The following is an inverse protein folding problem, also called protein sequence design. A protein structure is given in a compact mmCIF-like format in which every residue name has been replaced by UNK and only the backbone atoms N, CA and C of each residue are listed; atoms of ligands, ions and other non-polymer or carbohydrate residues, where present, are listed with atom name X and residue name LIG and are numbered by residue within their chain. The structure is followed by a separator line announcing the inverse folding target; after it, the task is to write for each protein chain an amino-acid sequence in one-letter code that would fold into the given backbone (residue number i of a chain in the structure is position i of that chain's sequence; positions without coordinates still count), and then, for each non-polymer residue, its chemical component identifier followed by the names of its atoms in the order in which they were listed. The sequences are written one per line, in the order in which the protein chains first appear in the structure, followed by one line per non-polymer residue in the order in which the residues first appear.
data_IF_026560072844
#
_entry.id   IF_026560072844
#
_cell.length_a   1.000
_cell.length_b   1.000
_cell.length_c   1.000
_cell.angle_alpha   90.00
_cell.angle_beta   90.00
_cell.angle_gamma   90.00
#
_symmetry.space_group_name_H-M   'P 1'
#
loop_
_entity.id
_entity.type
_entity.pdbx_description
1 polymer ?
#
# COMPACT_ATOMS: atom_id res chain seq x y z
N UNK A 1 21.14 21.14 4.52
CA UNK A 1 20.46 21.64 5.93
C UNK A 1 19.23 21.02 6.60
N UNK A 2 19.56 20.03 7.55
CA UNK A 2 18.38 19.02 7.94
C UNK A 2 17.54 19.95 8.68
N UNK A 3 16.36 20.37 8.31
CA UNK A 3 14.86 20.73 8.52
C UNK A 3 14.90 20.43 9.96
N UNK A 4 15.05 21.43 11.10
CA UNK A 4 14.66 21.13 12.23
C UNK A 4 12.84 20.65 12.15
N UNK A 5 12.72 19.95 12.24
CA UNK A 5 11.19 19.24 12.47
C UNK A 5 10.49 19.13 13.49
N UNK A 6 10.29 20.12 14.02
CA UNK A 6 9.65 20.03 15.38
C UNK A 6 9.11 19.17 15.47
N UNK A 7 9.00 18.28 16.36
CA UNK A 7 8.05 17.09 16.56
C UNK A 7 6.40 17.79 17.39
N UNK A 8 5.44 17.15 15.98
CA UNK A 8 3.95 17.39 16.38
C UNK A 8 3.37 17.27 17.22
N UNK A 9 2.75 17.92 18.19
CA UNK A 9 1.77 17.55 19.57
C UNK A 9 0.93 16.58 18.89
N UNK A 10 0.26 15.58 19.58
CA UNK A 10 -0.46 14.45 19.22
C UNK A 10 -1.81 15.27 18.94
N UNK A 11 -2.27 15.65 20.03
CA UNK A 11 -3.71 16.81 19.30
C UNK A 11 -3.67 17.46 18.13
N UNK A 12 -2.83 17.69 17.48
CA UNK A 12 -2.71 18.46 16.79
C UNK A 12 -2.46 17.40 14.99
N UNK A 13 -2.19 16.22 15.39
CA UNK A 13 -2.00 15.17 14.28
C UNK A 13 -3.87 14.44 14.43
N UNK A 14 -4.90 14.40 15.54
CA UNK A 14 -6.23 13.92 16.32
C UNK A 14 -6.90 15.07 15.45
N UNK A 15 -6.59 16.02 15.41
CA UNK A 15 -7.49 17.45 14.76
C UNK A 15 -7.55 17.03 13.25
N UNK A 16 -6.36 16.40 12.53
CA UNK A 16 -6.35 15.52 11.28
C UNK A 16 -7.10 14.46 11.05
N UNK A 17 -6.71 13.73 12.31
CA UNK A 17 -6.60 12.37 11.79
C UNK A 17 -7.20 11.41 13.31
N UNK A 18 -8.39 11.78 12.84
CA UNK A 18 -9.67 11.52 14.16
C UNK A 18 -9.74 10.23 14.42
N UNK A 19 -9.03 9.20 14.06
CA UNK A 19 -8.89 7.58 13.94
C UNK A 19 -7.76 7.05 14.60
N UNK A 20 -6.96 8.59 15.37
CA UNK A 20 -5.25 8.01 15.70
C UNK A 20 -5.64 8.73 17.29
N UNK A 21 -5.69 7.27 18.35
CA UNK A 21 -5.87 7.47 19.45
C UNK A 21 -4.62 7.69 20.17
N UNK A 22 -3.44 7.23 20.39
CA UNK A 22 -2.01 7.03 20.38
C UNK A 22 -0.92 7.45 19.67
N UNK A 23 0.29 7.83 20.85
CA UNK A 23 1.08 7.98 19.81
C UNK A 23 2.40 6.89 19.16
N UNK A 24 1.71 5.37 20.14
CA UNK A 24 1.92 4.32 19.88
C UNK A 24 1.59 3.51 18.20
N UNK A 25 0.22 4.09 18.18
CA UNK A 25 -0.31 3.99 17.40
C UNK A 25 0.04 4.55 15.66
N UNK A 26 0.59 6.06 15.93
CA UNK A 26 1.80 6.81 15.18
C UNK A 26 2.99 5.53 14.82
N UNK A 27 3.20 5.50 16.25
CA UNK A 27 4.79 4.44 15.36
C UNK A 27 4.57 2.78 15.23
N UNK A 28 3.84 2.18 15.17
CA UNK A 28 3.04 1.70 14.57
C UNK A 28 3.03 1.88 12.98
N UNK A 29 2.21 2.64 12.36
CA UNK A 29 2.31 3.68 11.29
C UNK A 29 3.50 3.80 10.72
N UNK A 30 4.47 4.52 11.47
CA UNK A 30 5.61 4.76 10.81
C UNK A 30 6.41 3.41 10.50
N UNK A 31 6.19 2.52 11.21
CA UNK A 31 7.27 0.92 11.29
C UNK A 31 6.50 0.32 9.70
N UNK A 32 5.10 0.24 9.73
CA UNK A 32 3.81 -0.17 8.55
C UNK A 32 4.60 0.62 7.31
N UNK A 33 5.37 1.62 7.26
CA UNK A 33 5.30 2.50 6.11
C UNK A 33 6.69 2.27 5.56
N UNK A 34 7.44 1.92 6.62
CA UNK A 34 9.02 1.40 6.65
C UNK A 34 9.28 -0.11 5.81
N UNK A 35 8.13 -0.98 6.62
CA UNK A 35 8.24 -2.39 5.92
C UNK A 35 7.34 -2.62 4.42
N UNK A 36 6.30 -1.94 4.34
CA UNK A 36 5.60 -2.06 3.61
C UNK A 36 4.93 -1.43 2.40
N UNK A 37 5.87 0.22 2.78
CA UNK A 37 5.24 1.15 2.04
C UNK A 37 4.39 1.55 2.14
N UNK A 38 4.09 2.77 1.48
CA UNK A 38 2.55 3.66 1.76
C UNK A 38 1.68 3.10 0.80
N UNK A 39 0.09 3.80 0.91
CA UNK A 39 -0.48 3.08 0.14
C UNK A 39 -0.45 3.17 -1.56
N UNK A 40 0.13 4.78 -2.16
CA UNK A 40 0.44 4.76 -3.62
C UNK A 40 1.34 3.99 -3.77
N UNK A 41 2.71 3.32 -2.87
CA UNK A 41 3.34 2.30 -3.36
C UNK A 41 3.01 0.93 -3.58
N UNK A 42 2.17 0.48 -2.47
CA UNK A 42 1.22 -0.40 -2.43
C UNK A 42 0.54 -0.84 -4.30
N UNK A 43 -0.70 0.33 -4.40
CA UNK A 43 -1.28 0.26 -5.37
C UNK A 43 -0.44 0.35 -6.81
N UNK A 44 0.63 0.79 -6.59
CA UNK A 44 1.43 0.81 -7.88
C UNK A 44 2.10 -0.24 -8.09
N UNK A 45 2.61 -0.95 -7.55
CA UNK A 45 2.86 -2.27 -7.44
C UNK A 45 1.79 -3.35 -7.63
N UNK A 46 0.48 -3.22 -6.71
CA UNK A 46 -0.36 -4.46 -7.26
C UNK A 46 -0.70 -3.96 -9.08
N UNK A 47 -0.93 -3.11 -9.50
CA UNK A 47 -1.26 -2.38 -10.63
C UNK A 47 -0.13 -2.49 -11.77
N UNK A 48 1.38 -2.58 -11.40
CA UNK A 48 2.18 -3.46 -12.46
C UNK A 48 2.22 -4.80 -12.61
N UNK A 49 1.94 -5.70 -11.09
CA UNK A 49 1.65 -7.02 -11.39
C UNK A 49 0.65 -7.45 -11.76
N UNK A 50 -0.72 -7.21 -11.19
CA UNK A 50 -1.75 -6.98 -12.82
C UNK A 50 -1.58 -7.22 -13.92
N UNK A 51 -0.78 -5.78 -14.47
CA UNK A 51 -0.58 -5.49 -15.84
C UNK A 51 0.19 -6.69 -16.38
N UNK A 52 1.16 -7.10 -15.90
CA UNK A 52 2.35 -8.18 -16.42
C UNK A 52 1.83 -9.34 -16.64
N UNK A 53 0.75 -9.82 -15.16
CA UNK A 53 0.05 -11.22 -15.29
C UNK A 53 -0.76 -11.49 -16.67
N UNK A 54 -1.53 -10.08 -16.81
CA UNK A 54 -2.54 -9.98 -17.66
C UNK A 54 -1.99 -9.92 -19.43
N UNK A 55 -0.94 -9.32 -19.31
CA UNK A 55 0.29 -9.04 -20.82
C UNK A 55 0.56 -10.81 -20.81
N UNK A 56 1.11 -10.97 -20.08
CA UNK A 56 2.10 -12.73 -20.70
C UNK A 56 0.70 -13.64 -20.57
N UNK A 57 -0.83 -13.40 -19.92
CA UNK A 57 -1.62 -14.05 -20.28
C UNK A 57 -2.14 -14.00 -22.17
N UNK A 58 -2.53 -12.88 -22.41
CA UNK A 58 -2.72 -12.49 -23.90
C UNK A 58 -1.54 -12.62 -24.70
N UNK A 59 -0.46 -12.47 -24.35
CA UNK A 59 0.84 -13.09 -25.39
C UNK A 59 0.94 -14.73 -25.32
N UNK A 60 0.66 -15.44 -24.32
CA UNK A 60 -0.02 -16.73 -24.41
C UNK A 60 -1.13 -16.90 -25.15
N UNK A 61 -2.19 -16.22 -25.38
CA UNK A 61 -2.93 -17.15 -26.31
C UNK A 61 -4.67 -16.92 -25.44
N UNK A 62 -4.55 -16.59 -24.58
CA UNK A 62 -5.58 -16.88 -23.03
C UNK A 62 -6.44 -15.93 -23.26
N UNK A 63 -7.81 -15.92 -22.97
CA UNK A 63 -8.92 -15.25 -22.66
C UNK A 63 -8.84 -14.86 -21.39
N UNK A 64 -8.15 -13.59 -21.06
CA UNK A 64 -8.58 -13.28 -19.31
C UNK A 64 -9.93 -12.97 -18.89
N UNK A 65 -10.44 -13.15 -18.19
CA UNK A 65 -11.79 -12.76 -17.98
C UNK A 65 -11.24 -11.92 -16.28
N UNK A 66 -12.38 -11.03 -16.06
CA UNK A 66 -12.52 -10.15 -14.88
C UNK A 66 -12.57 -11.20 -13.19
N UNK A 67 -12.73 -12.01 -13.61
CA UNK A 67 -12.34 -13.15 -12.25
C UNK A 67 -10.69 -13.72 -12.27
N UNK A 68 -10.15 -13.79 -13.61
CA UNK A 68 -8.51 -13.84 -13.12
C UNK A 68 -8.13 -12.37 -13.08
N UNK A 69 -8.49 -11.36 -13.49
CA UNK A 69 -7.38 -9.88 -12.66
C UNK A 69 -7.85 -9.92 -10.87
N UNK A 70 -9.55 -10.19 -10.47
CA UNK A 70 -9.68 -10.61 -9.43
C UNK A 70 -8.33 -11.48 -8.64
N UNK A 71 -8.36 -12.88 -8.93
CA UNK A 71 -7.76 -13.33 -9.03
C UNK A 71 -5.64 -13.37 -8.44
N UNK A 72 -5.36 -12.62 -9.55
CA UNK A 72 -4.27 -12.11 -9.59
C UNK A 72 -3.83 -11.04 -8.26
N UNK A 73 -4.91 -10.20 -8.49
CA UNK A 73 -4.98 -8.78 -6.96
C UNK A 73 -4.83 -9.70 -5.92
N UNK A 74 -5.28 -10.70 -5.47
CA UNK A 74 -5.63 -11.79 -4.59
C UNK A 74 -4.36 -12.17 -3.82
N UNK A 75 -4.13 -12.90 -4.69
CA UNK A 75 -2.44 -13.86 -5.16
C UNK A 75 -1.31 -12.93 -4.44
N UNK A 76 -1.78 -11.35 -4.20
CA UNK A 76 -0.56 -10.81 -3.90
C UNK A 76 -0.76 -10.45 -2.88
N UNK A 77 -1.93 -10.51 -1.85
CA UNK A 77 -1.96 -9.95 -0.35
C UNK A 77 -1.77 -11.57 0.22
N UNK A 78 -1.55 -12.46 -0.41
CA UNK A 78 -0.97 -13.37 0.33
C UNK A 78 0.39 -14.47 0.14
N UNK A 79 1.14 -13.67 -0.09
CA UNK A 79 2.47 -13.62 -0.15
C UNK A 79 4.00 -12.82 0.40
N UNK A 80 2.79 -11.80 1.01
CA UNK A 80 3.72 -11.08 1.97
C UNK A 80 3.79 -11.68 3.64
#
# INVERSE_FOLDING_TARGET
MKKNKRNRPLKSVQNKFRRVSSERQLRQWEEQLHSDGNRIEKLSYISKFTHNKFTVAVESGFIVHDIDLQRYHYCNEYNE
#
